data_IF_215164210012
#
_entry.id   IF_215164210012
#
_cell.length_a   1.000
_cell.length_b   1.000
_cell.length_c   1.000
_cell.angle_alpha   90.00
_cell.angle_beta   90.00
_cell.angle_gamma   90.00
#
_symmetry.space_group_name_H-M   'P 1'
#
loop_
_entity.id
_entity.type
_entity.pdbx_description
1 polymer ?
#
# COMPACT_ATOMS: atom_id res chain seq x y z
N UNK A 1 6.03 0.09 37.47
CA UNK A 1 6.57 1.41 36.55
C UNK A 1 7.55 0.98 35.63
N UNK A 2 7.18 0.73 34.04
CA UNK A 2 8.26 0.69 33.20
C UNK A 2 8.70 1.73 32.68
N UNK A 3 10.32 2.03 32.57
CA UNK A 3 10.87 2.93 32.26
C UNK A 3 10.62 3.11 31.48
N UNK A 4 10.39 5.37 30.99
CA UNK A 4 9.83 5.68 29.92
C UNK A 4 10.98 5.17 28.34
N UNK A 5 10.30 4.76 27.14
CA UNK A 5 10.91 4.43 25.72
C UNK A 5 12.16 5.59 25.82
N UNK A 6 11.98 6.57 26.12
CA UNK A 6 13.43 7.91 26.18
C UNK A 6 14.42 6.92 26.62
N UNK A 7 14.67 6.03 27.26
CA UNK A 7 15.86 5.33 28.11
C UNK A 7 16.61 4.40 27.89
N UNK A 8 15.98 3.97 26.77
CA UNK A 8 16.26 2.69 26.10
C UNK A 8 17.81 2.91 25.49
N UNK A 9 19.06 1.80 25.49
CA UNK A 9 20.20 2.24 24.72
C UNK A 9 20.47 2.27 23.27
N UNK A 10 19.03 1.75 22.56
CA UNK A 10 18.81 1.69 21.35
C UNK A 10 18.34 3.04 20.76
N UNK A 11 18.02 4.44 21.53
CA UNK A 11 17.11 5.44 21.42
C UNK A 11 18.31 6.49 21.69
N UNK A 12 19.16 6.03 22.50
CA UNK A 12 19.99 6.89 22.79
C UNK A 12 21.49 7.06 21.51
N UNK A 13 21.40 5.86 20.33
CA UNK A 13 22.31 5.93 19.42
C UNK A 13 21.86 6.32 18.25
N UNK A 14 20.37 6.82 18.09
CA UNK A 14 19.73 7.43 17.08
C UNK A 14 19.88 9.01 17.26
N UNK A 15 20.67 9.74 18.75
CA UNK A 15 20.75 11.49 18.82
C UNK A 15 21.75 11.69 18.50
N UNK A 16 23.28 10.38 18.32
CA UNK A 16 24.54 10.94 18.53
C UNK A 16 25.03 10.90 16.71
N UNK A 17 24.34 10.24 16.31
CA UNK A 17 24.49 10.23 14.79
C UNK A 17 24.46 11.40 13.79
N UNK A 18 23.95 12.15 14.28
CA UNK A 18 23.40 13.86 13.53
C UNK A 18 24.98 14.44 13.89
N UNK A 19 25.98 14.30 14.06
CA UNK A 19 27.04 14.86 13.68
C UNK A 19 28.49 14.92 14.14
N UNK A 20 28.46 14.05 12.31
CA UNK A 20 29.44 13.76 11.64
C UNK A 20 29.66 14.12 10.43
N UNK A 21 30.20 15.14 9.46
CA UNK A 21 30.48 14.81 8.23
C UNK A 21 31.84 14.60 7.93
N UNK A 22 32.38 13.21 7.09
CA UNK A 22 33.37 13.04 6.79
C UNK A 22 33.61 12.23 6.33
N UNK A 23 32.87 11.85 4.79
CA UNK A 23 32.86 10.98 3.73
C UNK A 23 33.95 9.90 3.61
N UNK A 24 33.60 8.42 3.93
CA UNK A 24 34.09 7.48 3.69
C UNK A 24 33.63 6.24 4.08
N UNK A 25 33.35 5.12 3.67
CA UNK A 25 33.10 3.78 3.84
C UNK A 25 32.02 3.64 5.01
N UNK A 26 32.85 3.78 5.80
CA UNK A 26 31.62 3.75 7.22
C UNK A 26 31.13 4.61 7.31
N UNK A 27 30.68 6.22 7.26
CA UNK A 27 29.75 7.00 7.12
C UNK A 27 28.70 6.14 6.04
N UNK A 28 28.66 5.31 5.10
CA UNK A 28 27.65 5.07 4.32
C UNK A 28 27.15 3.96 4.81
N UNK A 29 28.18 3.23 5.78
CA UNK A 29 27.23 1.94 6.57
C UNK A 29 26.58 2.57 7.77
N UNK A 30 26.89 3.40 8.62
CA UNK A 30 25.89 4.56 9.56
C UNK A 30 24.76 4.94 9.20
N UNK A 31 24.50 5.44 7.60
CA UNK A 31 23.79 6.05 7.33
C UNK A 31 22.61 4.64 6.78
N UNK A 32 23.13 3.70 6.05
CA UNK A 32 22.44 2.76 6.15
C UNK A 32 21.74 2.58 7.19
N UNK A 33 22.37 1.89 8.09
CA UNK A 33 22.17 1.34 9.43
C UNK A 33 20.69 2.27 10.43
N UNK A 34 20.97 3.73 10.08
CA UNK A 34 20.27 4.41 10.15
C UNK A 34 18.84 4.66 9.78
N UNK A 35 18.99 4.67 8.02
CA UNK A 35 17.87 4.53 7.09
C UNK A 35 17.27 3.10 7.73
N UNK A 36 17.68 2.17 7.88
CA UNK A 36 16.91 0.17 8.08
C UNK A 36 16.14 0.71 9.47
N UNK A 37 16.77 1.83 10.67
CA UNK A 37 16.27 1.98 11.79
C UNK A 37 14.99 2.79 11.78
N UNK A 38 14.90 3.86 10.73
CA UNK A 38 14.10 4.56 10.68
C UNK A 38 12.92 3.39 10.19
N UNK A 39 13.24 3.14 8.97
CA UNK A 39 12.20 2.21 8.74
C UNK A 39 11.39 0.95 9.39
N UNK A 40 12.07 0.54 9.73
CA UNK A 40 11.44 -0.16 10.87
C UNK A 40 11.16 0.09 12.32
N UNK A 41 10.77 1.67 12.64
CA UNK A 41 10.64 2.33 13.77
C UNK A 41 9.10 3.03 13.06
N UNK A 42 9.28 3.21 11.66
CA UNK A 42 7.93 3.46 10.73
C UNK A 42 6.85 2.19 10.77
N UNK A 43 7.24 1.10 10.21
CA UNK A 43 6.92 -0.29 10.31
C UNK A 43 6.16 -0.90 11.25
N UNK A 44 6.85 -0.20 12.77
CA UNK A 44 6.40 -0.87 14.08
C UNK A 44 5.40 0.18 14.69
N UNK A 45 5.76 1.67 13.71
CA UNK A 45 4.46 2.48 14.38
C UNK A 45 2.98 1.74 13.40
N UNK A 46 2.95 1.76 12.25
CA UNK A 46 1.95 0.87 11.29
C UNK A 46 1.21 0.00 11.90
N UNK A 47 1.98 -1.09 12.06
CA UNK A 47 1.64 -1.88 13.27
C UNK A 47 0.97 -1.90 14.33
N UNK A 48 1.06 -0.97 15.25
CA UNK A 48 0.97 -0.73 16.24
C UNK A 48 -0.95 0.20 15.75
N UNK A 49 -1.03 1.42 14.79
CA UNK A 49 -2.00 1.42 14.11
C UNK A 49 -3.03 0.59 13.91
N UNK A 50 -2.44 -0.66 13.10
CA UNK A 50 -3.90 -1.62 12.22
C UNK A 50 -4.09 -2.52 14.02
N UNK A 51 -3.30 -2.84 14.78
CA UNK A 51 -3.62 -3.71 15.79
C UNK A 51 -4.67 -2.37 16.63
N UNK A 52 -4.96 -1.41 16.55
CA UNK A 52 -5.48 -0.58 17.37
C UNK A 52 -6.82 -0.52 16.83
N UNK A 53 -6.75 -0.26 15.19
CA UNK A 53 -8.07 -0.65 14.70
C UNK A 53 -8.66 -1.92 15.01
N UNK A 54 -8.13 -2.72 15.12
CA UNK A 54 -8.89 -4.34 14.79
C UNK A 54 -8.93 -4.52 16.73
N UNK A 55 -8.50 -3.62 17.03
CA UNK A 55 -9.47 -3.70 18.67
C UNK A 55 -10.45 -2.83 19.06
N UNK A 56 -10.34 -1.50 18.48
CA UNK A 56 -11.42 -0.57 18.68
C UNK A 56 -12.63 -1.08 17.93
N UNK A 57 -12.49 -2.07 16.46
CA UNK A 57 -13.56 -2.35 15.88
C UNK A 57 -14.56 -3.42 16.49
N UNK A 58 -13.93 -3.99 17.60
CA UNK A 58 -15.46 -4.53 18.60
C UNK A 58 -16.21 -4.77 19.52
N UNK A 59 -16.26 -2.90 19.27
CA UNK A 59 -17.66 -2.90 20.87
C UNK A 59 -18.55 -1.65 19.81
N UNK A 60 -18.90 -1.18 19.05
CA UNK A 60 -20.07 -0.31 17.93
C UNK A 60 -20.69 -0.89 17.35
N UNK A 61 -20.60 -2.56 17.45
CA UNK A 61 -22.14 -3.07 16.32
C UNK A 61 -23.21 -2.98 16.91
N UNK A 62 -24.11 -2.74 17.88
CA UNK A 62 -25.20 -3.38 18.76
C UNK A 62 -26.04 -1.69 19.38
N UNK A 63 -25.32 -0.45 18.81
CA UNK A 63 -25.93 1.00 19.37
C UNK A 63 -26.76 1.54 18.17
N UNK A 64 -26.67 1.13 17.43
CA UNK A 64 -28.19 1.32 16.30
C UNK A 64 -29.63 0.42 15.97
N UNK A 65 -30.05 0.18 17.32
CA UNK A 65 -32.09 -0.12 16.42
C UNK A 65 -33.00 0.65 17.25
N UNK A 66 -33.17 1.19 15.67
CA UNK A 66 -33.97 2.26 15.75
C UNK A 66 -35.43 1.63 17.00
N UNK A 67 -35.94 3.32 17.79
CA UNK A 67 -36.77 2.65 18.79
C UNK A 67 -38.33 2.29 18.13
N UNK A 68 -38.64 1.06 18.30
CA UNK A 68 -39.98 1.07 18.08
C UNK A 68 -41.27 1.45 18.74
N UNK A 69 -41.98 2.54 17.31
CA UNK A 69 -42.99 3.70 18.00
C UNK A 69 -43.88 2.50 18.22
N UNK A 70 -44.68 2.16 19.55
CA UNK A 70 -46.00 1.40 19.80
C UNK A 70 -47.00 1.92 18.75
N UNK A 71 -47.62 0.90 18.23
CA UNK A 71 -48.78 0.63 17.25
C UNK A 71 -50.33 1.09 18.80
N UNK A 72 -50.92 1.82 17.70
CA UNK A 72 -52.87 2.04 18.44
C UNK A 72 -53.37 1.67 17.15
N UNK A 73 -54.40 1.50 17.36
CA UNK A 73 -55.30 0.44 15.98
C UNK A 73 -55.91 1.57 15.67
N UNK A 74 -56.62 1.41 14.38
CA UNK A 74 -57.93 1.05 13.80
C UNK A 74 -58.44 1.12 12.14
N UNK A 75 -59.21 0.36 12.26
CA UNK A 75 -60.59 1.00 10.94
C UNK A 75 -59.85 1.07 9.46
N UNK A 76 -60.44 0.24 8.49
CA UNK A 76 -61.34 0.06 7.56
C UNK A 76 -61.31 0.89 6.28
N UNK A 77 -61.49 0.14 5.25
CA UNK A 77 -62.02 0.45 4.01
C UNK A 77 -62.14 1.44 2.75
N UNK A 78 -61.63 0.61 1.55
CA UNK A 78 -63.10 1.35 0.34
C UNK A 78 -61.51 1.99 -1.01
N UNK A 79 -61.63 0.89 -1.58
CA UNK A 79 -62.06 1.31 -3.03
C UNK A 79 -61.42 2.31 -4.13
N UNK A 80 -61.17 1.68 -5.15
CA UNK A 80 -61.50 1.93 -6.37
C UNK A 80 -60.96 3.31 -7.62
N UNK A 81 -60.74 2.67 -8.35
CA UNK A 81 -60.32 3.74 -9.93
C UNK A 81 -58.95 5.00 -10.22
N UNK A 82 -58.60 4.53 -11.14
CA UNK A 82 -57.64 5.38 -12.47
C UNK A 82 -58.49 6.26 -12.68
N UNK A 83 -58.55 7.76 -13.23
CA UNK A 83 -57.63 7.39 -14.44
C UNK A 83 -56.20 9.07 -14.52
N UNK A 84 -55.51 8.78 -15.90
CA UNK A 84 -54.27 9.84 -16.18
C UNK A 84 -54.86 11.22 -16.54
N UNK A 85 -53.86 12.37 -16.70
CA UNK A 85 -53.54 13.27 -17.21
C UNK A 85 -52.04 13.84 -17.18
N UNK A 86 -50.97 14.21 -17.97
CA UNK A 86 -50.46 15.05 -19.19
C UNK A 86 -50.53 16.44 -18.61
N UNK A 87 -49.57 17.02 -18.91
CA UNK A 87 -48.81 17.98 -18.67
C UNK A 87 -47.67 18.20 -18.53
N UNK A 88 -46.35 18.46 -19.24
CA UNK A 88 -45.84 19.39 -20.09
C UNK A 88 -45.34 20.57 -19.64
N UNK A 89 -44.47 20.95 -20.19
CA UNK A 89 -42.99 22.42 -19.97
C UNK A 89 -42.74 22.91 -18.96
N UNK A 90 -41.35 22.85 -18.59
CA UNK A 90 -40.72 23.55 -18.98
C UNK A 90 -39.78 24.64 -17.34
N UNK A 91 -39.00 25.16 -17.25
CA UNK A 91 -37.91 25.94 -17.17
C UNK A 91 -37.51 26.40 -15.67
N UNK A 92 -36.56 25.89 -15.37
CA UNK A 92 -35.26 26.22 -14.43
C UNK A 92 -34.71 27.52 -14.58
N UNK A 93 -34.25 28.40 -13.72
CA UNK A 93 -33.96 28.71 -12.36
C UNK A 93 -33.74 30.47 -12.24
N UNK A 94 -34.37 30.32 -10.79
CA UNK A 94 -34.15 31.84 -10.42
C UNK A 94 -34.16 32.02 -9.09
N UNK A 95 -33.48 31.60 -7.92
CA UNK A 95 -33.71 31.99 -6.76
C UNK A 95 -32.15 31.83 -5.85
N UNK A 96 -31.34 33.40 -5.54
CA UNK A 96 -30.30 33.39 -4.95
C UNK A 96 -30.47 33.01 -3.47
N UNK A 97 -29.93 32.26 -3.14
CA UNK A 97 -29.82 31.98 -1.75
C UNK A 97 -28.60 32.06 -1.10
N UNK A 98 -28.44 33.58 -0.17
CA UNK A 98 -27.22 34.26 0.40
C UNK A 98 -26.40 32.95 1.10
N UNK A 99 -25.32 33.36 1.21
CA UNK A 99 -23.93 32.92 2.19
C UNK A 99 -24.74 32.37 3.29
N UNK A 100 -23.94 31.84 4.20
CA UNK A 100 -23.38 31.59 5.40
C UNK A 100 -22.18 30.55 4.83
N UNK A 101 -20.70 31.06 5.33
CA UNK A 101 -19.67 30.87 5.05
C UNK A 101 -19.32 30.37 6.91
N UNK A 102 -19.87 29.27 7.40
CA UNK A 102 -19.81 28.69 8.39
C UNK A 102 -18.06 28.47 8.21
N UNK A 103 -17.11 29.02 8.22
CA UNK A 103 -15.71 28.16 8.36
C UNK A 103 -15.75 27.57 9.87
N UNK A 104 -16.00 26.53 9.80
CA UNK A 104 -16.08 25.91 11.24
C UNK A 104 -14.45 25.21 11.47
N UNK A 105 -13.60 25.16 12.42
CA UNK A 105 -11.92 24.74 12.62
C UNK A 105 -12.20 23.31 11.67
N UNK A 106 -11.08 22.92 11.16
CA UNK A 106 -10.45 21.53 10.27
C UNK A 106 -11.03 20.83 11.35
N UNK A 107 -11.83 20.12 10.74
CA UNK A 107 -12.00 18.48 11.61
C UNK A 107 -10.13 18.05 12.23
N UNK A 108 -10.49 18.04 13.34
CA UNK A 108 -9.52 17.90 14.16
C UNK A 108 -8.83 16.49 13.75
N UNK A 109 -7.72 16.38 12.72
CA UNK A 109 -6.96 15.05 12.72
C UNK A 109 -6.69 13.87 13.20
N UNK A 110 -7.72 12.93 13.60
CA UNK A 110 -7.81 11.76 14.63
C UNK A 110 -6.25 11.44 15.04
N UNK A 111 -6.04 10.80 16.17
CA UNK A 111 -4.60 10.32 16.62
C UNK A 111 -4.03 9.41 15.39
N UNK A 112 -4.73 8.61 14.85
CA UNK A 112 -4.60 7.65 14.05
C UNK A 112 -3.88 8.22 12.73
N UNK A 113 -4.36 9.36 12.22
CA UNK A 113 -3.96 10.01 11.12
C UNK A 113 -2.39 10.43 11.58
N UNK A 114 -2.19 11.06 12.30
CA UNK A 114 -0.64 11.68 12.62
C UNK A 114 -0.15 10.43 12.79
N UNK A 115 -0.29 8.98 13.24
CA UNK A 115 1.01 8.19 13.38
C UNK A 115 0.70 7.42 11.85
N UNK A 116 -0.13 7.51 11.39
CA UNK A 116 0.17 7.11 9.59
C UNK A 116 0.88 8.32 8.74
N UNK A 117 1.10 9.22 9.29
CA UNK A 117 1.70 10.61 8.67
C UNK A 117 3.00 9.72 8.67
N UNK A 118 3.50 10.05 10.52
CA UNK A 118 4.30 9.38 10.74
C UNK A 118 5.07 8.43 10.17
N UNK A 119 4.60 7.39 10.02
CA UNK A 119 5.12 6.12 9.53
C UNK A 119 5.59 6.02 8.02
N UNK A 120 4.41 6.54 7.14
CA UNK A 120 5.18 7.33 5.78
C UNK A 120 6.52 8.24 5.65
N UNK A 121 6.12 8.86 6.52
CA UNK A 121 7.55 9.78 6.73
C UNK A 121 8.77 9.23 6.67
N UNK A 122 8.84 8.08 7.69
CA UNK A 122 10.05 7.70 8.18
C UNK A 122 10.45 6.37 7.24
N UNK A 123 9.53 5.56 6.56
CA UNK A 123 8.97 4.67 5.56
C UNK A 123 10.29 5.45 4.28
N UNK A 124 9.85 6.03 3.87
CA UNK A 124 10.19 7.14 3.00
C UNK A 124 11.27 7.75 2.82
N UNK A 125 11.86 8.60 4.35
CA UNK A 125 13.33 8.54 4.73
C UNK A 125 14.00 7.57 4.34
N UNK A 126 14.09 6.39 4.70
CA UNK A 126 14.94 5.08 4.64
C UNK A 126 14.88 4.76 3.28
N UNK A 127 14.28 5.47 2.41
CA UNK A 127 14.25 4.39 1.13
C UNK A 127 15.19 5.03 0.21
N UNK A 128 15.60 6.77 0.21
CA UNK A 128 16.51 7.31 -0.41
C UNK A 128 18.11 6.88 0.04
N UNK A 129 18.50 6.56 1.21
CA UNK A 129 20.02 5.87 1.46
C UNK A 129 20.03 4.72 0.84
N UNK A 130 19.09 4.25 0.33
CA UNK A 130 19.47 2.53 -0.10
C UNK A 130 19.09 2.58 -1.06
N UNK A 131 18.27 3.54 -1.87
CA UNK A 131 18.35 3.37 -2.95
C UNK A 131 19.50 4.50 -4.04
N UNK A 132 20.23 5.34 -3.38
CA UNK A 132 21.68 5.69 -3.47
C UNK A 132 22.59 4.78 -3.36
N UNK A 133 22.66 3.75 -2.52
CA UNK A 133 23.34 2.81 -2.35
C UNK A 133 23.18 1.92 -3.75
N UNK A 134 22.11 1.67 -4.09
CA UNK A 134 21.83 0.02 -5.13
C UNK A 134 22.34 1.35 -6.63
N UNK A 135 22.05 2.22 -6.58
CA UNK A 135 22.22 3.21 -7.87
C UNK A 135 23.74 3.59 -8.01
N UNK A 136 24.39 3.74 -6.66
CA UNK A 136 25.66 4.06 -6.29
C UNK A 136 27.17 3.95 -7.26
N UNK A 137 26.73 2.28 -7.39
CA UNK A 137 27.31 1.64 -8.31
C UNK A 137 28.93 1.29 -8.09
N UNK A 138 28.83 0.78 -6.46
CA UNK A 138 29.67 -0.28 -5.51
C UNK A 138 29.63 -1.57 -6.11
N UNK A 139 30.55 -2.05 -6.81
CA UNK A 139 30.63 -3.57 -6.97
C UNK A 139 30.19 -4.77 -6.08
N UNK A 140 29.75 -4.52 -5.44
CA UNK A 140 29.50 -5.67 -4.38
C UNK A 140 28.06 -6.54 -4.89
N UNK A 141 28.02 -7.15 -5.56
CA UNK A 141 26.76 -7.70 -6.48
C UNK A 141 25.56 -8.38 -5.00
N UNK A 142 26.46 -8.43 -3.39
CA UNK A 142 25.39 -9.03 -2.30
C UNK A 142 25.37 -7.89 -1.94
N UNK A 143 25.76 -7.12 -1.23
CA UNK A 143 25.32 -6.14 -1.01
C UNK A 143 23.84 -4.84 -1.75
N UNK A 144 24.12 -5.14 -3.36
CA UNK A 144 23.41 -4.65 -4.41
C UNK A 144 21.88 -5.92 -3.91
N UNK A 145 22.18 -6.75 -4.29
CA UNK A 145 21.45 -7.59 -4.00
C UNK A 145 20.65 -7.25 -2.87
N UNK A 146 21.31 -7.30 -1.64
CA UNK A 146 20.49 -7.06 -0.28
C UNK A 146 19.78 -5.46 -0.71
N UNK A 147 20.47 -4.42 -0.99
CA UNK A 147 19.59 -3.06 -0.98
C UNK A 147 18.51 -3.68 -1.77
N UNK A 148 18.27 -4.17 -2.97
CA UNK A 148 17.30 -4.40 -3.65
C UNK A 148 16.10 -4.87 -3.14
N UNK A 149 16.47 -6.01 -2.14
CA UNK A 149 15.25 -6.43 -1.33
C UNK A 149 14.82 -5.32 -0.58
N UNK A 150 15.30 -4.83 0.12
CA UNK A 150 14.98 -3.57 1.08
C UNK A 150 14.09 -2.94 0.34
N UNK A 151 14.61 -2.27 -0.96
CA UNK A 151 14.04 -1.35 -1.72
C UNK A 151 12.48 -1.87 -1.74
N UNK A 152 12.06 -3.25 -2.69
CA UNK A 152 11.05 -3.49 -2.45
C UNK A 152 10.08 -3.31 -0.87
N UNK A 153 10.70 -4.20 0.17
CA UNK A 153 10.31 -4.09 1.20
C UNK A 153 9.64 -2.79 1.27
N UNK A 154 10.52 -1.49 1.56
CA UNK A 154 10.04 -0.27 1.94
C UNK A 154 8.57 -0.14 1.19
N UNK A 155 9.06 -0.34 -0.23
CA UNK A 155 8.06 0.71 -1.49
C UNK A 155 6.25 -0.18 -0.63
N UNK A 156 6.85 -1.69 -0.57
CA UNK A 156 5.15 -2.45 -0.61
C UNK A 156 5.25 -1.99 1.11
N UNK A 157 5.41 -1.95 1.60
CA UNK A 157 5.61 -1.26 3.48
C UNK A 157 4.68 0.25 2.53
N UNK A 158 5.61 0.96 2.47
CA UNK A 158 4.49 2.70 1.83
C UNK A 158 3.12 2.06 1.59
N UNK A 159 3.37 1.55 0.41
CA UNK A 159 1.60 0.96 -0.39
C UNK A 159 0.73 0.57 0.84
N UNK A 160 1.44 -0.34 1.62
CA UNK A 160 0.58 -1.26 2.93
C UNK A 160 -0.15 0.00 3.79
N UNK A 161 0.43 0.67 3.78
CA UNK A 161 0.28 2.28 5.16
C UNK A 161 -0.94 3.00 4.03
N UNK A 162 -0.64 3.91 2.84
CA UNK A 162 -1.27 4.03 1.99
C UNK A 162 -2.87 3.36 1.56
N UNK A 163 -2.65 1.89 1.57
CA UNK A 163 -3.80 1.33 0.96
C UNK A 163 -4.56 0.89 2.61
N UNK A 164 -4.17 1.32 3.82
CA UNK A 164 -4.69 1.21 5.17
C UNK A 164 -5.54 2.50 5.14
N UNK A 165 -5.01 3.84 4.96
CA UNK A 165 -5.56 4.67 4.54
C UNK A 165 -6.93 4.86 3.86
N UNK A 166 -7.05 3.98 3.10
CA UNK A 166 -8.18 4.19 1.81
C UNK A 166 -7.51 5.12 0.90
N UNK A 167 -6.64 4.89 0.45
CA UNK A 167 -5.71 6.02 -0.64
C UNK A 167 -4.80 4.75 -1.70
N UNK A 168 -6.13 4.18 -2.32
CA UNK A 168 -5.70 3.31 -3.19
C UNK A 168 -4.87 3.02 -4.64
N UNK A 169 -4.90 4.45 -4.80
CA UNK A 169 -4.12 5.22 -6.10
C UNK A 169 -2.80 4.96 -5.68
N UNK A 170 -2.35 5.22 -4.60
CA UNK A 170 -1.05 5.67 -4.18
C UNK A 170 -0.27 4.56 -3.84
N UNK A 171 -0.91 3.57 -2.71
CA UNK A 171 -1.02 2.46 -2.64
C UNK A 171 0.06 1.75 -4.25
N UNK A 172 -1.61 1.58 -5.14
CA UNK A 172 -0.80 1.34 -6.45
C UNK A 172 0.39 1.32 -7.26
N UNK A 173 0.41 2.69 -6.85
CA UNK A 173 1.44 3.58 -7.86
C UNK A 173 3.07 3.04 -6.73
N UNK A 174 2.85 3.10 -5.67
CA UNK A 174 4.40 2.46 -4.31
C UNK A 174 4.44 0.91 -5.03
N UNK A 175 3.33 -0.10 -4.97
CA UNK A 175 3.43 -1.46 -5.78
C UNK A 175 4.00 -1.79 -6.97
N UNK A 176 3.42 -0.91 -7.97
CA UNK A 176 3.98 -0.93 -9.36
C UNK A 176 5.43 -0.32 -9.22
N UNK A 177 6.03 0.65 -8.81
CA UNK A 177 7.24 1.44 -8.58
C UNK A 177 8.05 -0.02 -7.99
N UNK A 178 7.81 -0.76 -6.64
CA UNK A 178 8.45 -1.76 -6.15
C UNK A 178 9.00 -3.03 -7.46
N UNK A 179 7.75 -3.48 -8.06
CA UNK A 179 7.69 -4.31 -9.45
C UNK A 179 8.84 -4.82 -9.67
N UNK A 180 9.69 -3.81 -10.88
CA UNK A 180 11.25 -3.70 -11.45
C UNK A 180 12.31 -4.09 -10.39
N UNK A 181 12.21 -4.02 -9.34
CA UNK A 181 13.07 -4.65 -8.23
C UNK A 181 13.29 -6.22 -7.61
N UNK A 182 11.97 -6.16 -7.66
CA UNK A 182 11.36 -7.52 -7.41
C UNK A 182 11.48 -8.83 -8.38
N UNK A 183 11.36 -8.32 -9.50
CA UNK A 183 11.26 -8.55 -10.73
C UNK A 183 12.75 -9.12 -11.05
N UNK A 184 13.51 -8.23 -10.74
CA UNK A 184 15.32 -8.34 -11.34
C UNK A 184 15.63 -9.02 -10.18
N UNK A 185 15.13 -9.02 -8.71
CA UNK A 185 15.37 -10.04 -8.20
C UNK A 185 15.41 -10.95 -8.11
N UNK A 186 14.08 -11.73 -8.62
CA UNK A 186 13.62 -12.93 -8.83
C UNK A 186 14.57 -13.87 -10.38
N UNK A 187 14.26 -12.33 -11.02
CA UNK A 187 15.00 -13.62 -12.52
C UNK A 187 16.65 -13.79 -12.31
N UNK A 188 17.46 -12.96 -11.81
CA UNK A 188 18.41 -13.21 -11.41
C UNK A 188 18.48 -14.48 -10.76
N UNK A 189 18.13 -14.92 -9.52
CA UNK A 189 17.59 -16.78 -9.05
C UNK A 189 17.39 -17.33 -10.08
N UNK A 190 16.47 -17.05 -10.71
CA UNK A 190 15.73 -17.96 -12.01
C UNK A 190 16.78 -18.51 -13.21
N UNK A 191 17.54 -17.19 -13.39
CA UNK A 191 18.78 -17.86 -14.17
C UNK A 191 19.88 -18.61 -13.35
N UNK A 192 19.94 -18.52 -11.88
CA UNK A 192 20.99 -19.71 -11.74
C UNK A 192 20.41 -20.98 -11.44
N UNK A 193 19.22 -20.94 -11.75
CA UNK A 193 18.31 -22.44 -11.21
C UNK A 193 18.49 -23.05 -12.36
N UNK A 194 17.75 -22.71 -13.49
CA UNK A 194 17.39 -23.05 -14.64
C UNK A 194 19.07 -23.52 -15.37
N UNK A 195 20.10 -22.33 -15.06
CA UNK A 195 21.62 -22.97 -15.47
C UNK A 195 22.06 -24.52 -14.84
N UNK A 196 21.33 -24.81 -14.00
CA UNK A 196 21.82 -26.15 -13.41
C UNK A 196 23.10 -25.45 -12.42
N UNK A 197 22.90 -24.41 -11.70
CA UNK A 197 24.49 -23.56 -11.43
C UNK A 197 24.20 -24.09 -10.04
N UNK A 198 23.14 -24.46 -9.46
CA UNK A 198 23.01 -24.15 -8.17
C UNK A 198 21.59 -25.15 -7.57
N UNK A 199 21.74 -25.87 -6.07
CA UNK A 199 21.07 -26.71 -5.90
C UNK A 199 19.19 -25.19 -5.35
N UNK A 200 18.23 -25.60 -5.37
CA UNK A 200 17.32 -24.66 -5.18
C UNK A 200 17.27 -24.21 -3.39
N UNK A 201 17.38 -23.15 -3.32
CA UNK A 201 17.53 -22.16 -2.00
C UNK A 201 15.69 -21.50 -1.37
N UNK A 202 15.36 -21.78 -0.06
CA UNK A 202 14.34 -21.34 0.17
C UNK A 202 14.42 -19.73 0.14
N UNK A 203 15.62 -18.75 -0.37
CA UNK A 203 15.38 -17.55 -0.57
C UNK A 203 15.15 -17.32 -2.14
N UNK A 204 15.42 -18.40 -2.85
CA UNK A 204 14.47 -18.26 -4.47
C UNK A 204 13.63 -18.39 -4.36
N UNK A 205 12.82 -19.04 -3.25
CA UNK A 205 11.27 -19.06 -3.27
C UNK A 205 10.76 -17.92 -2.56
N UNK A 206 11.72 -17.40 -1.51
CA UNK A 206 10.97 -15.96 -1.04
C UNK A 206 10.98 -15.03 -1.91
N UNK A 207 12.18 -15.22 -3.29
CA UNK A 207 12.58 -14.20 -4.02
C UNK A 207 11.23 -13.98 -4.72
N UNK A 208 10.74 -15.22 -5.32
CA UNK A 208 9.04 -15.58 -6.57
C UNK A 208 8.09 -15.25 -5.62
N UNK A 209 8.21 -15.32 -4.33
CA UNK A 209 6.70 -15.17 -3.87
C UNK A 209 6.63 -13.72 -3.19
N UNK A 210 7.89 -12.81 -3.31
CA UNK A 210 7.69 -11.38 -2.90
C UNK A 210 6.80 -10.86 -4.13
N UNK A 211 7.13 -11.36 -5.58
CA UNK A 211 6.62 -11.00 -6.91
C UNK A 211 5.34 -11.18 -7.19
N UNK A 212 5.00 -12.14 -6.89
CA UNK A 212 3.83 -12.96 -6.52
C UNK A 212 2.59 -12.04 -5.57
N UNK A 213 3.19 -11.97 -4.53
CA UNK A 213 2.19 -11.03 -3.49
C UNK A 213 2.10 -9.71 -4.19
N UNK A 214 2.98 -9.03 -4.23
CA UNK A 214 3.11 -7.92 -5.08
C UNK A 214 2.35 -7.54 -5.99
N UNK A 215 2.22 -8.83 -7.38
CA UNK A 215 1.39 -8.88 -8.22
C UNK A 215 -0.17 -8.66 -7.74
N UNK A 216 -0.41 -9.53 -6.51
CA UNK A 216 -2.04 -9.65 -6.25
C UNK A 216 -2.40 -8.68 -5.83
N UNK A 217 -1.19 -8.00 -4.58
CA UNK A 217 -1.59 -6.41 -4.30
C UNK A 217 -1.84 -4.94 -5.00
N UNK A 218 -1.12 -5.15 -6.53
CA UNK A 218 -1.53 -3.97 -7.63
C UNK A 218 -2.90 -4.10 -7.79
N UNK A 219 -3.27 -5.90 -8.30
CA UNK A 219 -4.65 -5.94 -8.80
C UNK A 219 -5.57 -5.45 -7.72
N UNK A 220 -5.48 -5.68 -6.01
CA UNK A 220 -6.26 -4.93 -5.33
C UNK A 220 -6.27 -4.13 -4.91
N UNK A 221 -5.17 -2.93 -4.78
CA UNK A 221 -5.62 -2.00 -4.86
C UNK A 221 -6.15 -1.16 -6.01
N UNK A 222 -5.88 -1.33 -7.68
CA UNK A 222 -6.83 -1.27 -8.83
C UNK A 222 -8.29 -1.21 -8.72
N UNK A 223 -8.03 -2.37 -8.04
CA UNK A 223 -9.95 -2.93 -7.90
C UNK A 223 -10.65 -2.12 -6.65
N UNK A 224 -9.54 -1.79 -5.60
CA UNK A 224 -10.32 -0.35 -4.19
C UNK A 224 -10.21 0.87 -4.79
N UNK A 225 -10.02 0.90 -6.13
CA UNK A 225 -9.80 2.60 -6.23
C UNK A 225 -11.37 2.78 -6.74
N UNK A 226 -12.23 3.91 -6.70
CA UNK A 226 -13.67 4.28 -7.32
C UNK A 226 -13.22 3.93 -8.77
N UNK A 227 -14.65 3.54 -8.95
CA UNK A 227 -14.95 3.23 -10.81
C UNK A 227 -15.14 4.43 -11.85
N UNK A 228 -15.10 3.91 -12.49
CA UNK A 228 -15.21 5.31 -14.03
C UNK A 228 -13.94 6.21 -13.39
N UNK A 229 -13.17 6.37 -12.45
CA UNK A 229 -12.49 7.17 -12.68
C UNK A 229 -10.99 7.02 -12.73
N UNK A 230 -9.64 8.33 -13.00
CA UNK A 230 -8.45 7.64 -13.74
C UNK A 230 -7.94 7.54 -12.39
N UNK A 231 -6.50 6.93 -12.29
CA UNK A 231 -5.84 6.46 -11.20
C UNK A 231 -4.90 7.43 -11.31
N UNK A 232 -4.47 8.15 -10.64
CA UNK A 232 -3.32 9.29 -10.96
C UNK A 232 -2.95 9.65 -9.26
N UNK A 233 -1.85 9.62 -9.30
CA UNK A 233 -1.03 10.35 -8.02
C UNK A 233 -0.67 11.46 -8.34
N UNK A 234 -0.52 12.42 -6.96
CA UNK A 234 0.30 13.48 -7.18
C UNK A 234 1.50 13.01 -7.44
N UNK A 235 2.11 14.37 -8.57
CA UNK A 235 3.81 13.98 -8.68
C UNK A 235 4.62 14.75 -7.75
N UNK A 236 5.50 14.25 -6.90
CA UNK A 236 6.39 14.99 -6.16
C UNK A 236 7.34 16.01 -6.67
N UNK A 237 7.70 15.24 -7.98
CA UNK A 237 8.73 16.54 -8.89
C UNK A 237 8.17 17.49 -9.01
N UNK A 238 7.37 18.12 -8.79
CA UNK A 238 7.14 19.80 -8.66
C UNK A 238 7.62 20.25 -7.57
N UNK A 239 9.32 19.94 -7.54
CA UNK A 239 9.81 20.90 -6.55
C UNK A 239 9.76 22.46 -7.40
N UNK A 240 8.99 22.87 -6.80
CA UNK A 240 8.49 24.81 -7.07
C UNK A 240 9.78 25.21 -6.83
N UNK A 241 10.74 25.43 -7.46
CA UNK A 241 12.11 26.43 -7.98
C UNK A 241 11.48 27.67 -7.30
N UNK A 242 12.00 27.94 -6.16
CA UNK A 242 12.23 28.81 -5.14
C UNK A 242 12.66 30.11 -6.20
N UNK A 243 11.94 30.47 -6.75
CA UNK A 243 11.68 32.03 -7.96
C UNK A 243 11.78 33.16 -6.77
N UNK A 244 13.00 33.67 -6.21
CA UNK A 244 11.79 34.86 -5.27
C UNK A 244 11.22 35.75 -6.34
N UNK A 245 10.59 36.10 -5.69
CA UNK A 245 9.65 37.33 -6.44
C UNK A 245 8.88 37.45 -7.13
N UNK A 246 7.59 36.66 -7.41
CA UNK A 246 6.52 36.28 -7.71
C UNK A 246 5.25 36.58 -6.84
N UNK A 247 4.90 38.09 -6.57
CA UNK A 247 3.45 37.77 -5.87
C UNK A 247 2.22 37.78 -6.90
N UNK A 248 2.06 36.25 -7.26
CA UNK A 248 0.75 36.60 -7.51
C UNK A 248 -0.09 34.87 -7.65
N UNK A 249 -1.25 35.42 -6.88
CA UNK A 249 -2.16 34.12 -6.30
C UNK A 249 -2.68 33.20 -7.57
N UNK A 250 -1.24 32.38 -8.12
CA UNK A 250 -1.80 31.21 -8.70
C UNK A 250 -1.70 30.07 -8.33
N UNK A 251 -3.09 29.29 -8.60
CA UNK A 251 -3.31 27.83 -7.64
C UNK A 251 -2.02 27.01 -8.26
N UNK A 252 -1.24 26.52 -7.01
CA UNK A 252 -0.70 25.50 -7.69
C UNK A 252 -1.43 24.08 -8.00
N UNK A 253 -0.90 24.30 -9.49
CA UNK A 253 -1.39 23.18 -10.19
C UNK A 253 -0.88 21.91 -10.29
N UNK A 254 -1.35 20.88 -9.10
CA UNK A 254 -0.29 19.93 -8.25
C UNK A 254 -0.55 19.22 -9.73
N UNK A 255 0.55 18.28 -10.53
CA UNK A 255 0.85 17.76 -11.81
C UNK A 255 0.80 16.49 -11.09
N UNK A 256 -0.40 15.60 -11.71
CA UNK A 256 -0.69 14.25 -10.97
C UNK A 256 -0.30 13.06 -12.13
N UNK A 257 0.73 12.66 -11.81
CA UNK A 257 1.10 11.34 -12.89
C UNK A 257 -0.48 10.39 -12.83
N UNK A 258 -0.73 10.08 -14.32
CA UNK A 258 -1.48 9.22 -15.05
C UNK A 258 -1.02 7.63 -14.67
N UNK A 259 -1.43 6.67 -13.63
CA UNK A 259 -0.99 5.58 -13.31
C UNK A 259 -2.29 4.75 -14.59
N UNK A 260 -3.26 4.54 -14.67
CA UNK A 260 -4.36 3.98 -15.51
C UNK A 260 -5.21 4.91 -15.65
N UNK A 261 -6.12 4.45 -16.75
CA UNK A 261 -7.31 5.39 -17.51
C UNK A 261 -8.54 4.43 -16.83
N UNK A 262 -9.37 5.26 -16.94
CA UNK A 262 -10.45 4.64 -16.12
C UNK A 262 -10.89 3.16 -16.66
N UNK A 263 -11.18 3.60 -17.76
CA UNK A 263 -11.33 2.28 -18.93
C UNK A 263 -10.76 1.05 -18.84
N UNK A 264 -9.32 1.58 -18.47
CA UNK A 264 -8.01 0.14 -18.99
C UNK A 264 -7.73 -0.47 -17.50
N UNK A 265 -8.87 0.11 -16.36
CA UNK A 265 -8.11 -0.05 -14.80
C UNK A 265 -8.27 -1.89 -14.70
N UNK A 266 -9.64 -2.26 -15.52
CA UNK A 266 -9.92 -3.93 -15.25
C UNK A 266 -8.81 -4.46 -15.73
N UNK A 267 -8.53 -4.14 -17.09
CA UNK A 267 -7.63 -4.70 -17.54
C UNK A 267 -6.18 -4.79 -17.54
N UNK A 268 -5.88 -3.28 -16.28
CA UNK A 268 -5.16 -3.58 -15.94
C UNK A 268 -4.81 -4.62 -14.40
N UNK A 269 -5.59 -4.49 -13.89
CA UNK A 269 -5.46 -5.28 -12.71
C UNK A 269 -5.60 -6.74 -12.83
N UNK A 270 -6.32 -7.45 -14.06
CA UNK A 270 -6.29 -8.31 -14.66
C UNK A 270 -4.73 -8.83 -15.30
N UNK A 271 -4.15 -8.05 -15.86
CA UNK A 271 -2.54 -8.54 -16.12
C UNK A 271 -1.94 -8.99 -14.98
N UNK A 272 -2.12 -8.01 -13.56
CA UNK A 272 -1.45 -8.24 -12.83
C UNK A 272 -2.22 -9.76 -12.05
N UNK A 273 -3.00 -9.95 -11.86
CA UNK A 273 -4.04 -10.79 -10.91
C UNK A 273 -3.38 -12.45 -11.87
N UNK A 274 -3.63 -12.37 -13.31
CA UNK A 274 -2.45 -13.39 -13.63
C UNK A 274 -1.66 -13.90 -13.82
N UNK A 275 -0.54 -12.50 -13.75
CA UNK A 275 0.46 -12.79 -13.64
C UNK A 275 1.14 -13.83 -11.91
N UNK A 276 0.23 -12.92 -10.90
CA UNK A 276 0.39 -13.66 -10.01
C UNK A 276 -0.08 -15.46 -9.66
N UNK A 277 -0.85 -15.43 -10.33
CA UNK A 277 -1.56 -16.53 -10.76
C UNK A 277 -0.69 -17.61 -11.35
N UNK A 278 -0.05 -17.37 -12.43
CA UNK A 278 0.84 -18.52 -13.11
C UNK A 278 2.01 -17.87 -11.90
N UNK A 279 2.56 -16.92 -11.78
CA UNK A 279 3.71 -17.77 -10.23
C UNK A 279 3.28 -18.13 -9.52
N UNK A 280 2.28 -18.10 -9.08
CA UNK A 280 2.21 -18.66 -8.08
C UNK A 280 1.95 -20.24 -8.40
N UNK A 281 1.62 -20.38 -9.36
CA UNK A 281 1.52 -21.96 -9.67
C UNK A 281 2.92 -23.04 -9.74
N UNK A 282 4.00 -21.74 -10.34
CA UNK A 282 5.29 -22.24 -10.39
C UNK A 282 6.02 -21.99 -9.06
N UNK A 283 5.82 -21.32 -7.99
CA UNK A 283 6.25 -21.07 -7.09
C UNK A 283 5.21 -22.41 -6.07
N UNK A 284 4.73 -22.69 -5.88
CA UNK A 284 3.88 -24.00 -5.60
C UNK A 284 4.72 -25.32 -5.79
N UNK A 285 4.87 -25.72 -7.28
CA UNK A 285 5.65 -26.85 -7.82
C UNK A 285 6.68 -26.57 -7.29
N UNK A 286 7.48 -25.57 -6.88
CA UNK A 286 8.79 -25.51 -6.69
C UNK A 286 9.07 -25.88 -5.51
N UNK A 287 8.11 -25.07 -4.51
CA UNK A 287 8.34 -25.78 -2.76
C UNK A 287 7.88 -27.17 -3.29
N UNK A 288 6.63 -27.30 -3.82
CA UNK A 288 6.49 -29.34 -3.25
C UNK A 288 8.10 -29.67 -3.90
N UNK A 289 8.23 -29.57 -5.25
CA UNK A 289 9.82 -30.18 -5.68
C UNK A 289 11.31 -30.21 -4.37
N UNK A 290 11.07 -29.53 -3.79
CA UNK A 290 12.12 -28.94 -2.44
C UNK A 290 11.46 -29.81 -0.86
N UNK A 291 10.46 -29.86 -1.54
CA UNK A 291 9.90 -30.52 0.15
C UNK A 291 9.80 -32.24 0.38
N UNK A 292 9.60 -32.44 -1.18
CA UNK A 292 9.71 -33.81 -1.54
C UNK A 292 11.04 -34.57 -1.98
N UNK A 293 12.32 -33.81 -1.63
CA UNK A 293 13.51 -33.81 -1.98
C UNK A 293 14.01 -34.87 -0.67
N UNK A 294 15.13 -35.07 -1.04
CA UNK A 294 16.04 -35.95 -0.44
C UNK A 294 17.27 -34.99 0.92
N UNK A 295 16.34 -34.31 1.68
CA UNK A 295 16.52 -33.97 2.99
C UNK A 295 15.31 -32.67 3.54
N UNK A 296 16.43 -32.40 4.68
CA UNK A 296 15.28 -31.48 5.24
C UNK A 296 16.00 -30.36 5.00
N UNK A 297 15.43 -29.13 3.98
CA UNK A 297 15.96 -27.61 3.67
C UNK A 297 15.33 -26.73 5.02
N UNK A 298 16.64 -26.13 5.87
CA UNK A 298 16.06 -25.44 6.91
C UNK A 298 15.36 -24.03 6.35
N UNK A 299 14.25 -23.93 7.27
CA UNK A 299 13.30 -22.21 7.16
C UNK A 299 12.47 -22.93 5.69
N UNK A 300 12.06 -23.85 5.27
CA UNK A 300 11.01 -24.23 4.19
C UNK A 300 10.26 -24.39 4.63
N UNK A 301 9.60 -24.94 6.21
CA UNK A 301 8.42 -25.08 6.71
C UNK A 301 7.76 -23.78 6.83
N UNK A 302 8.69 -23.15 7.38
CA UNK A 302 8.01 -21.45 7.54
C UNK A 302 7.95 -20.90 6.44
N UNK A 303 8.66 -21.04 5.24
CA UNK A 303 8.23 -20.53 4.26
C UNK A 303 7.21 -21.29 3.36
N UNK A 304 6.76 -22.47 3.65
CA UNK A 304 5.67 -23.18 3.29
C UNK A 304 4.02 -22.65 3.62
N UNK A 305 4.52 -21.70 5.40
CA UNK A 305 3.27 -20.79 5.61
C UNK A 305 3.19 -19.81 5.05
N UNK A 306 3.97 -18.42 4.52
CA UNK A 306 3.75 -17.89 3.52
C UNK A 306 3.26 -17.95 2.60
N UNK A 307 4.09 -19.15 1.95
CA UNK A 307 3.26 -19.19 0.56
C UNK A 307 1.83 -19.63 0.85
N UNK A 308 1.35 -20.05 1.89
CA UNK A 308 -0.27 -20.42 2.32
C UNK A 308 -0.80 -18.40 2.35
N UNK A 309 -0.08 -18.36 2.99
CA UNK A 309 -0.76 -16.99 2.85
C UNK A 309 -0.66 -15.94 1.64
N UNK A 310 0.63 -16.25 0.93
CA UNK A 310 0.31 -15.08 -0.37
C UNK A 310 -1.12 -16.44 -1.71
N UNK A 311 -1.18 -17.67 -1.65
CA UNK A 311 -2.15 -18.18 -2.02
C UNK A 311 -3.59 -17.70 -1.48
N UNK A 312 -3.96 -17.43 -0.29
CA UNK A 312 -5.35 -16.51 -0.29
C UNK A 312 -5.15 -15.36 -0.80
N UNK A 313 -3.67 -14.13 -0.77
CA UNK A 313 -3.80 -13.35 -1.29
C UNK A 313 -4.52 -13.07 -2.82
N UNK A 314 -3.64 -14.21 -3.67
CA UNK A 314 -4.00 -14.45 -5.02
C UNK A 314 -5.31 -14.44 -5.59
N UNK A 315 -5.88 -15.74 -4.61
CA UNK A 315 -7.60 -16.22 -4.38
C UNK A 315 -8.48 -14.72 -4.21
N UNK A 316 -7.90 -14.14 -3.49
CA UNK A 316 -8.86 -13.03 -3.11
C UNK A 316 -8.74 -11.73 -4.22
N UNK A 317 -7.80 -11.36 -4.74
CA UNK A 317 -7.44 -10.66 -6.07
C UNK A 317 -8.56 -11.34 -6.88
N UNK A 318 -8.14 -12.30 -7.74
CA UNK A 318 -8.86 -13.09 -8.60
C UNK A 318 -10.75 -13.20 -8.40
N UNK A 319 -10.88 -13.09 -7.29
CA UNK A 319 -12.48 -13.33 -6.28
C UNK A 319 -13.26 -11.87 -6.88
N UNK A 320 -11.78 -10.60 -6.42
CA UNK A 320 -12.40 -9.36 -6.61
C UNK A 320 -12.87 -9.01 -8.01
N UNK A 321 -11.93 -9.65 -8.66
CA UNK A 321 -12.07 -9.37 -10.09
C UNK A 321 -13.14 -9.70 -10.92
N UNK A 322 -13.32 -10.94 -10.66
CA UNK A 322 -14.85 -11.72 -11.09
C UNK A 322 -15.42 -10.72 -11.09
N UNK A 323 -15.88 -10.37 -9.41
CA UNK A 323 -17.14 -9.32 -8.70
C UNK A 323 -17.17 -7.87 -9.79
N UNK A 324 -15.92 -7.08 -9.72
CA UNK A 324 -16.16 -6.07 -10.31
C UNK A 324 -16.12 -6.00 -11.92
N UNK A 325 -15.75 -7.16 -12.56
CA UNK A 325 -16.29 -7.70 -14.15
C UNK A 325 -17.97 -8.24 -14.30
N UNK A 326 -18.74 -8.50 -13.30
CA UNK A 326 -19.90 -8.96 -12.96
C UNK A 326 -21.00 -7.81 -12.47
N UNK A 327 -20.34 -6.63 -11.86
CA UNK A 327 -21.11 -5.56 -11.36
C UNK A 327 -21.62 -4.45 -12.89
#
# INVERSE_FOLDING_TARGET
MAPPIASHPRFKLGRVLMAGSGGGPEEAIDSLDAALAEYEYGNALFRAVVRRDEDDGGENADSKKPAADPSVEDGGHGGGKKPAAVGDRTEEPASKKARTDDEGPPPATSPGDEDLALCLRAMESSLCPVMEYYHGGEEDDSLRGWARNQIVRAMTSVGDVHSHGGRHGEAADWYVRARPYAEASWEERRGRLEGGAAPPAVEDLKAQRRLVELDAVVCEAMLSCPRGEDIAVLDDDDEEEYGEGRTDTAASTQTRRLICRAGDRLDFAAGHCESARLGMEELIARYGRMKGGAGSVEGLDDEGKDIGYAVMLVVGAGNRLEEERSA
#
